data_IF_197098924737
#
_entry.id   IF_197098924737
#
_cell.length_a   1.000
_cell.length_b   1.000
_cell.length_c   1.000
_cell.angle_alpha   90.00
_cell.angle_beta   90.00
_cell.angle_gamma   90.00
#
_symmetry.space_group_name_H-M   'P 1'
#
loop_
_entity.id
_entity.type
_entity.pdbx_description
1 polymer ?
#
# COMPACT_ATOMS: atom_id res chain seq x y z
N UNK A 1 -39.24 10.79 11.75
CA UNK A 1 -38.01 10.45 11.47
C UNK A 1 -37.15 11.43 11.85
N UNK A 2 -36.27 10.73 12.78
CA UNK A 2 -34.83 12.02 12.81
C UNK A 2 -33.64 11.58 11.87
N UNK A 3 -32.98 12.64 11.27
CA UNK A 3 -32.25 12.32 10.52
C UNK A 3 -31.32 12.48 11.12
N UNK A 4 -30.26 11.39 11.03
CA UNK A 4 -28.99 10.60 11.90
C UNK A 4 -27.53 11.65 11.16
N UNK A 5 -27.46 12.92 11.75
CA UNK A 5 -26.46 13.75 11.88
C UNK A 5 -25.17 13.14 12.43
N UNK A 6 -24.83 12.80 11.18
CA UNK A 6 -23.26 12.67 11.23
C UNK A 6 -22.37 12.83 12.15
N UNK A 7 -22.21 11.64 13.27
CA UNK A 7 -21.70 11.87 14.40
C UNK A 7 -20.11 12.41 13.69
N UNK A 8 -19.72 12.94 14.35
CA UNK A 8 -18.34 14.12 13.92
C UNK A 8 -17.09 12.73 14.55
N UNK A 9 -16.45 11.90 14.07
CA UNK A 9 -15.82 10.41 14.23
C UNK A 9 -14.41 11.82 14.92
N UNK A 10 -14.66 11.52 16.42
CA UNK A 10 -12.91 12.49 16.59
C UNK A 10 -11.59 11.97 16.39
N UNK A 11 -11.05 12.35 15.19
CA UNK A 11 -9.98 11.55 14.49
C UNK A 11 -9.09 11.45 15.81
N UNK A 12 -8.85 10.17 16.89
CA UNK A 12 -8.25 10.26 17.29
C UNK A 12 -6.52 10.25 16.53
N UNK A 13 -5.66 10.36 17.47
CA UNK A 13 -4.03 10.10 16.95
C UNK A 13 -4.08 8.41 16.82
N UNK A 14 -4.56 7.54 17.11
CA UNK A 14 -4.12 6.09 16.60
C UNK A 14 -5.40 6.04 15.33
N UNK A 15 -6.22 6.47 15.04
CA UNK A 15 -7.13 6.40 14.00
C UNK A 15 -6.18 7.26 12.74
N UNK A 16 -5.35 8.61 12.90
CA UNK A 16 -4.96 8.92 12.09
C UNK A 16 -2.72 8.04 11.68
N UNK A 17 -3.06 7.27 12.65
CA UNK A 17 -1.70 6.46 12.85
C UNK A 17 -1.84 5.62 11.43
N UNK A 18 -2.79 4.72 11.87
CA UNK A 18 -3.80 3.79 10.65
C UNK A 18 -3.86 3.91 9.45
N UNK A 19 -4.70 5.70 9.43
CA UNK A 19 -4.75 6.06 8.30
C UNK A 19 -3.32 6.41 7.31
N UNK A 20 -2.42 7.27 8.34
CA UNK A 20 -1.29 7.33 7.77
C UNK A 20 -0.69 5.74 7.48
N UNK A 21 -0.61 4.87 7.74
CA UNK A 21 -0.13 3.74 7.41
C UNK A 21 -0.19 2.79 6.54
N UNK A 22 -2.01 3.24 6.74
CA UNK A 22 -2.69 2.46 5.10
C UNK A 22 -2.56 3.31 4.02
N UNK A 23 -2.46 5.01 4.14
CA UNK A 23 -2.16 5.70 2.80
C UNK A 23 -0.46 5.45 2.70
N UNK A 24 -0.04 4.91 3.04
CA UNK A 24 1.31 4.75 2.23
C UNK A 24 1.21 3.52 0.83
N UNK A 25 2.18 4.18 -0.11
CA UNK A 25 2.54 3.17 -1.46
C UNK A 25 3.26 1.88 -0.70
N UNK A 26 2.25 0.68 -1.20
CA UNK A 26 2.79 -0.37 -1.02
C UNK A 26 3.13 -1.30 -2.26
N UNK A 27 4.13 -2.46 -2.11
CA UNK A 27 4.39 -3.33 -3.11
C UNK A 27 3.82 -4.31 -3.29
N UNK A 28 2.40 -4.09 -3.94
CA UNK A 28 1.31 -5.11 -4.05
C UNK A 28 1.80 -6.17 -5.30
N UNK A 29 1.76 -5.91 -5.94
CA UNK A 29 1.47 -6.43 -7.70
C UNK A 29 2.57 -7.61 -7.54
N UNK A 30 3.89 -7.98 -7.12
CA UNK A 30 4.73 -8.94 -7.10
C UNK A 30 4.36 -9.81 -5.92
N UNK A 31 3.66 -9.58 -4.59
CA UNK A 31 3.37 -10.33 -3.77
C UNK A 31 2.25 -11.39 -4.22
N UNK A 32 1.69 -10.61 -4.73
CA UNK A 32 -0.12 -11.16 -5.55
C UNK A 32 0.46 -11.76 -6.56
N UNK A 33 1.15 -11.44 -7.40
CA UNK A 33 1.28 -12.76 -8.55
C UNK A 33 2.49 -13.87 -8.07
N UNK A 34 2.90 -13.89 -7.31
CA UNK A 34 3.45 -15.14 -6.43
C UNK A 34 2.49 -15.72 -5.85
N UNK A 35 1.27 -15.40 -5.06
CA UNK A 35 -0.04 -15.97 -4.36
C UNK A 35 -0.30 -16.32 -5.40
N UNK A 36 -0.90 -15.57 -6.50
CA UNK A 36 -1.45 -16.47 -7.71
C UNK A 36 -0.82 -17.68 -8.69
N UNK A 37 0.05 -17.87 -8.57
CA UNK A 37 1.22 -18.83 -9.47
C UNK A 37 0.85 -20.08 -8.37
N UNK A 38 0.88 -19.46 -6.88
CA UNK A 38 0.81 -20.52 -6.20
C UNK A 38 -0.38 -21.11 -6.06
N UNK A 39 -1.38 -20.43 -6.20
CA UNK A 39 -2.90 -20.85 -6.21
C UNK A 39 -2.83 -21.69 -6.90
N UNK A 40 -2.56 -21.58 -8.20
CA UNK A 40 -2.42 -22.05 -9.90
C UNK A 40 -1.87 -23.51 -9.66
N UNK A 41 -0.84 -23.73 -9.28
CA UNK A 41 0.07 -24.54 -8.74
C UNK A 41 -0.44 -25.62 -7.65
N UNK A 42 -1.32 -25.09 -6.97
CA UNK A 42 -2.17 -25.65 -5.79
C UNK A 42 -3.79 -26.23 -5.87
N UNK A 43 -3.64 -26.00 -7.27
CA UNK A 43 -5.28 -25.90 -8.23
C UNK A 43 -6.27 -25.45 -6.64
N UNK A 44 -6.18 -23.99 -6.42
CA UNK A 44 -6.90 -23.63 -5.41
C UNK A 44 -7.35 -22.16 -5.86
N UNK A 45 -8.51 -21.52 -4.95
CA UNK A 45 -8.65 -20.27 -4.96
C UNK A 45 -7.57 -19.59 -4.40
N UNK A 46 -7.15 -18.35 -5.08
CA UNK A 46 -6.24 -17.22 -4.27
C UNK A 46 -6.70 -16.77 -2.76
N UNK A 47 -7.88 -17.20 -2.92
CA UNK A 47 -8.72 -16.43 -1.32
C UNK A 47 -7.88 -17.55 -0.15
N UNK A 48 -7.96 -18.69 -0.45
CA UNK A 48 -7.86 -19.89 0.10
C UNK A 48 -6.14 -19.80 0.22
N UNK A 49 -5.57 -19.64 -0.24
CA UNK A 49 -4.16 -19.65 -1.13
C UNK A 49 -3.80 -18.40 0.59
N UNK A 50 -4.32 -16.84 0.11
CA UNK A 50 -4.29 -15.61 1.56
C UNK A 50 -4.78 -16.75 2.67
N UNK A 51 -5.76 -17.40 2.89
CA UNK A 51 -5.74 -17.67 4.44
C UNK A 51 -4.63 -18.76 4.79
N UNK A 52 -4.36 -19.52 4.18
CA UNK A 52 -3.07 -20.44 4.50
C UNK A 52 -2.07 -19.72 5.12
N UNK A 53 -1.98 -18.50 4.32
CA UNK A 53 -0.75 -17.86 4.64
C UNK A 53 -0.85 -17.34 5.92
N UNK A 54 -2.03 -16.93 6.53
CA UNK A 54 -2.16 -16.44 7.56
C UNK A 54 -3.04 -15.14 7.82
N UNK A 55 -3.32 -14.33 6.30
CA UNK A 55 -3.68 -13.48 6.19
C UNK A 55 -5.47 -13.57 6.08
N UNK A 56 -6.22 -12.91 6.85
CA UNK A 56 -7.49 -12.77 7.11
C UNK A 56 -8.26 -12.25 5.90
N UNK A 57 -7.89 -11.05 5.57
CA UNK A 57 -8.88 -10.81 4.19
C UNK A 57 -7.57 -10.09 3.47
N UNK A 58 -7.71 -9.40 2.29
CA UNK A 58 -6.80 -8.81 1.31
C UNK A 58 -6.12 -7.45 1.80
N UNK A 59 -6.97 -6.32 3.11
CA UNK A 59 -6.51 -5.67 3.36
C UNK A 59 -5.43 -6.16 4.42
N UNK A 60 -5.19 -7.23 5.48
CA UNK A 60 -4.44 -7.55 6.25
C UNK A 60 -2.68 -8.07 5.03
N UNK A 61 -3.04 -8.55 4.35
CA UNK A 61 -2.28 -8.90 3.46
C UNK A 61 -1.42 -7.38 2.43
N UNK A 62 -2.00 -7.09 2.18
CA UNK A 62 -1.57 -5.22 1.75
C UNK A 62 -0.97 -4.37 2.65
N UNK A 63 -1.53 -4.43 3.89
CA UNK A 63 -0.39 -4.34 4.79
C UNK A 63 0.68 -4.50 5.20
N UNK A 64 0.75 -6.43 5.57
CA UNK A 64 2.14 -6.92 5.42
C UNK A 64 3.27 -6.74 4.39
N UNK A 65 2.64 -6.27 3.28
CA UNK A 65 3.34 -5.83 1.55
C UNK A 65 4.77 -5.17 2.27
N UNK A 66 5.51 -5.08 1.73
CA UNK A 66 6.78 -3.74 2.01
C UNK A 66 6.49 -2.44 1.32
N UNK A 67 6.56 -1.34 2.08
CA UNK A 67 6.26 0.13 1.45
C UNK A 67 7.49 0.20 0.41
N UNK A 68 7.16 0.98 -0.45
CA UNK A 68 7.65 2.03 -1.03
C UNK A 68 8.81 2.43 -0.46
N UNK A 69 10.70 2.34 -0.90
CA UNK A 69 11.45 3.70 -0.25
C UNK A 69 11.13 4.60 -1.12
N UNK A 70 11.38 5.93 -0.30
CA UNK A 70 11.64 7.18 -1.57
C UNK A 70 12.77 6.96 -2.29
N UNK A 71 13.59 5.99 -2.03
CA UNK A 71 14.84 6.44 -2.97
C UNK A 71 15.03 4.99 -3.87
N UNK A 72 13.48 4.51 -3.78
CA UNK A 72 13.53 3.39 -4.67
C UNK A 72 13.77 3.62 -6.26
N UNK A 73 13.91 2.89 -7.51
CA UNK A 73 14.30 3.58 -8.54
C UNK A 73 13.02 3.28 -9.30
N UNK A 74 13.07 4.64 -10.13
CA UNK A 74 12.01 4.73 -10.87
C UNK A 74 10.94 3.23 -11.99
N UNK A 75 11.84 2.98 -11.94
CA UNK A 75 11.07 1.16 -12.18
C UNK A 75 10.22 0.62 -11.76
N UNK A 76 10.71 0.82 -10.23
CA UNK A 76 10.29 0.18 -9.12
C UNK A 76 8.89 0.81 -9.02
N UNK A 77 8.70 1.71 -9.20
CA UNK A 77 6.82 2.49 -9.15
C UNK A 77 6.19 2.38 -10.11
N UNK A 78 6.87 1.69 -11.21
CA UNK A 78 5.92 0.71 -12.43
C UNK A 78 4.87 0.36 -11.90
N UNK A 79 4.53 -0.25 -10.60
CA UNK A 79 3.33 -0.77 -10.03
C UNK A 79 2.27 0.46 -9.32
N UNK A 80 2.22 1.99 -9.25
CA UNK A 80 1.75 2.64 -8.70
C UNK A 80 1.22 3.93 -9.62
N UNK A 81 1.93 3.46 -10.94
CA UNK A 81 1.16 4.77 -12.32
C UNK A 81 1.93 5.37 -12.24
N UNK A 82 1.92 6.02 -13.61
CA UNK A 82 2.99 7.39 -13.87
C UNK A 82 2.70 8.61 -13.06
N UNK A 83 1.54 8.79 -11.95
CA UNK A 83 1.45 10.14 -11.03
C UNK A 83 2.14 9.39 -9.75
N UNK A 84 2.87 8.64 -9.49
CA UNK A 84 4.03 9.00 -8.46
C UNK A 84 4.84 8.33 -8.72
N UNK A 85 5.28 8.21 -10.03
CA UNK A 85 6.78 8.56 -10.73
C UNK A 85 7.27 10.19 -11.23
N UNK A 86 5.92 10.59 -10.98
CA UNK A 86 6.43 11.98 -11.21
C UNK A 86 6.58 12.53 -9.65
N UNK A 87 5.78 12.28 -8.66
CA UNK A 87 6.08 12.77 -7.42
C UNK A 87 7.10 12.50 -6.97
N UNK A 88 7.35 11.23 -7.06
CA UNK A 88 8.81 10.98 -6.01
C UNK A 88 9.90 11.68 -7.19
N UNK A 89 10.36 11.68 -8.36
CA UNK A 89 10.50 12.26 -8.31
C UNK A 89 11.29 13.71 -8.32
N UNK A 90 9.42 14.68 -8.27
CA UNK A 90 10.02 15.40 -7.79
C UNK A 90 10.24 15.90 -6.21
N UNK A 91 10.08 15.22 -5.35
CA UNK A 91 10.53 14.79 -3.92
C UNK A 91 12.16 15.25 -4.08
N UNK A 92 12.30 13.60 -4.41
CA UNK A 92 14.11 13.84 -5.10
C UNK A 92 14.81 15.52 -5.48
N UNK A 93 14.20 15.57 -6.02
CA UNK A 93 14.95 16.90 -6.89
C UNK A 93 14.60 17.99 -5.82
N UNK A 94 13.50 17.91 -4.77
CA UNK A 94 13.82 18.92 -3.98
C UNK A 94 14.63 18.64 -2.62
N UNK A 95 15.04 17.49 -2.40
CA UNK A 95 15.45 17.11 -1.49
C UNK A 95 17.19 17.58 -1.68
N UNK A 96 17.35 17.39 -2.82
CA UNK A 96 18.82 17.36 -3.48
C UNK A 96 18.83 19.11 -3.37
N UNK A 97 18.55 20.08 -3.75
CA UNK A 97 18.34 21.09 -3.57
C UNK A 97 18.43 22.04 -2.28
N UNK A 98 17.31 21.50 -1.54
CA UNK A 98 17.48 21.59 -0.55
C UNK A 98 18.72 20.92 0.95
N UNK A 99 19.91 20.60 0.67
CA UNK A 99 21.04 19.57 0.74
C UNK A 99 22.29 20.59 -0.18
N UNK A 100 21.86 20.33 -1.66
CA UNK A 100 23.39 21.50 -2.05
C UNK A 100 23.08 23.19 -1.30
N UNK A 101 22.53 23.45 -0.97
CA UNK A 101 22.07 24.54 -0.60
C UNK A 101 22.44 24.52 0.91
#
# INVERSE_FOLDING_TARGET
ASEASPRSTRITKEIFYDWTNSCKARRIQQRMQELVLRAEADSTAPEKQLRKEGYKDYASFQKACPQFSIWCRTEQLGELGVGFVLYFRLVKHLALVLFLK
#
